data_IF_180073248690
#
_entry.id   IF_180073248690
#
_cell.length_a   1.000
_cell.length_b   1.000
_cell.length_c   1.000
_cell.angle_alpha   90.00
_cell.angle_beta   90.00
_cell.angle_gamma   90.00
#
_symmetry.space_group_name_H-M   'P 1'
#
loop_
_entity.id
_entity.type
_entity.pdbx_description
1 polymer ?
#
# COMPACT_ATOMS: atom_id res chain seq x y z
N UNK A 1 -24.01 -4.99 0.32
CA UNK A 1 -23.16 -3.97 -0.34
C UNK A 1 -21.71 -3.33 0.69
N UNK A 2 -22.30 -3.31 2.08
CA UNK A 2 -21.37 -2.84 2.57
C UNK A 2 -19.73 -3.73 3.40
N UNK A 3 -20.27 -4.85 3.32
CA UNK A 3 -19.35 -5.90 4.12
C UNK A 3 -17.84 -5.80 3.25
N UNK A 4 -18.15 -5.70 1.63
CA UNK A 4 -17.16 -5.69 0.61
C UNK A 4 -16.07 -4.99 0.67
N UNK A 5 -16.82 -3.43 0.75
CA UNK A 5 -16.16 -2.21 1.38
C UNK A 5 -15.36 -2.26 2.26
N UNK A 6 -15.48 -2.86 3.10
CA UNK A 6 -14.59 -2.71 4.61
C UNK A 6 -13.94 -3.78 4.17
N UNK A 7 -13.80 -5.34 4.00
CA UNK A 7 -12.76 -6.11 4.26
C UNK A 7 -11.71 -5.49 2.65
N UNK A 8 -12.15 -4.96 1.86
CA UNK A 8 -11.00 -4.28 0.74
C UNK A 8 -10.43 -3.01 1.41
N UNK A 9 -11.04 -2.11 2.01
CA UNK A 9 -10.34 -1.17 3.16
C UNK A 9 -9.44 -1.78 3.98
N UNK A 10 -9.88 -2.69 5.24
CA UNK A 10 -9.00 -3.51 5.70
C UNK A 10 -7.44 -4.11 5.27
N UNK A 11 -7.91 -4.98 4.12
CA UNK A 11 -6.88 -5.25 3.02
C UNK A 11 -5.35 -4.41 3.10
N UNK A 12 -5.64 -3.33 2.43
CA UNK A 12 -5.53 -2.32 2.16
C UNK A 12 -4.58 -1.32 3.08
N UNK A 13 -5.33 -1.27 4.27
CA UNK A 13 -4.53 -1.08 5.87
C UNK A 13 -3.90 -1.71 5.89
N UNK A 14 -4.17 -2.75 5.88
CA UNK A 14 -3.30 -4.18 6.73
C UNK A 14 -1.47 -4.26 6.28
N UNK A 15 -1.85 -4.19 4.85
CA UNK A 15 -0.42 -3.95 4.13
C UNK A 15 0.00 -3.11 4.43
N UNK A 16 -0.33 -1.65 4.97
CA UNK A 16 0.56 -0.38 4.82
C UNK A 16 0.91 -0.66 6.64
N UNK A 17 0.15 -0.77 7.10
CA UNK A 17 0.64 -1.13 8.47
C UNK A 17 1.46 -2.24 8.91
N UNK A 18 1.60 -3.30 7.90
CA UNK A 18 2.50 -4.09 8.44
C UNK A 18 3.89 -3.40 7.85
N UNK A 19 4.15 -2.59 7.26
CA UNK A 19 4.84 -2.07 5.88
C UNK A 19 6.04 -1.47 7.57
N UNK A 20 4.81 -0.27 7.90
CA UNK A 20 5.15 0.57 8.74
C UNK A 20 5.91 -0.41 10.08
N UNK A 21 5.47 -1.30 10.51
CA UNK A 21 5.79 -2.44 11.70
C UNK A 21 7.30 -2.69 11.29
N UNK A 22 7.39 -3.30 10.18
CA UNK A 22 8.66 -3.83 9.49
C UNK A 22 9.71 -2.69 9.35
N UNK A 23 9.22 -2.01 9.20
CA UNK A 23 10.29 -0.80 8.76
C UNK A 23 10.27 0.02 10.13
N UNK A 24 9.97 -0.15 11.49
CA UNK A 24 9.90 0.93 12.61
C UNK A 24 10.75 -0.67 13.37
N UNK A 25 10.57 -1.59 13.35
CA UNK A 25 11.58 -2.64 13.67
C UNK A 25 12.80 -2.95 13.54
N UNK A 26 12.69 -2.76 11.74
CA UNK A 26 14.58 -2.37 11.60
C UNK A 26 15.30 -1.48 12.07
N UNK A 27 14.24 -0.53 11.78
CA UNK A 27 15.18 0.74 12.41
C UNK A 27 15.44 0.40 14.07
N UNK A 28 14.16 0.05 15.07
CA UNK A 28 14.91 -0.05 15.98
C UNK A 28 15.91 -1.58 16.32
N UNK A 29 16.02 -1.94 15.56
CA UNK A 29 17.00 -3.36 15.60
C UNK A 29 18.33 -3.05 15.38
N UNK A 30 18.32 -1.84 14.56
CA UNK A 30 19.57 -0.98 13.91
C UNK A 30 20.22 -0.32 15.05
N UNK A 31 19.11 0.27 16.30
CA UNK A 31 19.72 1.21 17.48
C UNK A 31 20.28 0.35 18.18
N UNK A 32 19.86 -0.95 18.50
CA UNK A 32 20.11 -1.99 19.23
C UNK A 32 21.58 -2.69 18.72
N UNK A 33 22.42 -2.75 17.62
CA UNK A 33 23.54 -3.30 17.02
C UNK A 33 23.77 -4.32 16.38
N UNK A 34 22.20 -4.71 16.12
CA UNK A 34 21.50 -6.11 15.46
C UNK A 34 21.55 -5.82 14.00
N UNK A 35 23.74 -5.97 13.61
CA UNK A 35 23.45 -5.08 11.76
C UNK A 35 22.72 -6.24 11.00
N UNK A 36 22.89 -7.14 11.16
CA UNK A 36 22.88 -8.54 9.83
C UNK A 36 21.17 -8.55 10.12
N UNK A 37 20.34 -8.66 11.11
CA UNK A 37 18.78 -8.89 11.00
C UNK A 37 18.26 -7.58 11.07
N UNK A 38 19.15 -5.96 11.33
CA UNK A 38 18.50 -4.60 10.82
C UNK A 38 18.30 -4.61 9.33
N UNK A 39 19.14 -5.27 8.48
CA UNK A 39 19.38 -4.89 6.87
C UNK A 39 18.45 -5.49 6.38
N UNK A 40 18.09 -7.06 6.74
CA UNK A 40 16.94 -7.91 6.15
C UNK A 40 15.75 -7.34 6.67
N UNK A 41 15.17 -6.87 7.69
CA UNK A 41 14.30 -6.36 7.96
C UNK A 41 13.67 -4.80 7.41
N UNK A 42 14.51 -3.81 7.20
CA UNK A 42 14.83 -2.52 6.28
C UNK A 42 14.76 -2.89 4.91
N UNK A 43 15.17 -4.05 4.34
CA UNK A 43 15.11 -4.12 3.13
C UNK A 43 13.77 -5.03 2.67
N UNK A 44 13.02 -5.79 3.51
CA UNK A 44 12.02 -6.29 3.18
C UNK A 44 10.59 -5.31 3.25
N UNK A 45 11.00 -3.90 4.23
CA UNK A 45 9.84 -3.46 4.65
C UNK A 45 10.12 -2.24 3.63
N UNK A 46 11.29 -2.14 3.12
CA UNK A 46 10.96 -1.12 0.97
C UNK A 46 10.68 -1.55 0.85
N UNK A 47 10.74 -2.67 0.24
CA UNK A 47 9.89 -3.60 -0.64
C UNK A 47 8.49 -3.76 -0.75
N UNK A 48 8.05 -3.83 0.07
CA UNK A 48 6.74 -3.60 0.48
C UNK A 48 6.33 -2.15 0.55
N UNK A 49 6.82 -1.58 1.06
CA UNK A 49 6.37 -0.24 0.68
C UNK A 49 6.47 0.36 -0.36
N UNK A 50 7.53 -0.28 -1.45
CA UNK A 50 7.16 0.13 -3.26
C UNK A 50 5.97 -1.02 -3.72
N UNK A 51 5.87 -1.87 -3.06
CA UNK A 51 4.66 -3.10 -3.67
C UNK A 51 3.29 -2.33 -2.79
N UNK A 52 3.19 -1.73 -1.79
CA UNK A 52 1.96 -1.44 -1.71
C UNK A 52 0.81 -0.46 -2.58
N UNK A 53 1.32 0.63 -3.06
CA UNK A 53 1.03 1.04 -4.03
C UNK A 53 0.26 0.48 -4.94
N UNK A 54 1.16 -0.53 -5.90
CA UNK A 54 0.70 -1.68 -6.87
C UNK A 54 0.00 -2.47 -6.47
N UNK A 55 -0.29 -2.52 -5.30
CA UNK A 55 -1.59 -3.59 -4.99
C UNK A 55 -2.90 -2.56 -4.71
N UNK A 56 -2.43 -1.08 -4.02
CA UNK A 56 -3.18 -0.41 -3.81
C UNK A 56 -4.48 0.06 -4.92
N UNK A 57 -3.61 0.57 -6.70
CA UNK A 57 -3.58 0.27 -7.69
C UNK A 57 -4.75 -0.73 -7.90
N UNK A 58 -4.29 -1.41 -8.37
CA UNK A 58 -5.04 -3.47 -8.45
C UNK A 58 -5.88 -3.19 -8.23
N UNK A 59 -6.33 -3.61 -6.86
CA UNK A 59 -7.42 -3.73 -5.91
C UNK A 59 -8.48 -2.72 -6.18
N UNK A 60 -8.22 -1.24 -5.95
CA UNK A 60 -8.76 0.05 -6.34
C UNK A 60 -9.54 -0.73 -7.93
N UNK A 61 -8.37 -1.12 -8.94
CA UNK A 61 -9.27 -1.00 -10.75
C UNK A 61 -10.24 -2.32 -10.57
N UNK A 62 -9.87 -3.55 -9.67
CA UNK A 62 -11.05 -4.92 -9.75
C UNK A 62 -12.16 -4.58 -9.10
N UNK A 63 -12.01 -3.44 -8.05
CA UNK A 63 -13.08 -2.76 -7.74
C UNK A 63 -14.40 -1.70 -8.33
N UNK A 64 -13.37 -1.04 -8.98
CA UNK A 64 -14.34 -0.20 -9.77
C UNK A 64 -14.88 -0.83 -11.05
N UNK A 65 -14.48 -1.82 -11.63
CA UNK A 65 -14.85 -2.71 -12.73
C UNK A 65 -16.40 -3.63 -12.07
N UNK A 66 -16.33 -3.69 -10.50
CA UNK A 66 -17.34 -4.50 -9.73
C UNK A 66 -18.63 -3.60 -9.92
N UNK A 67 -18.03 -2.43 -9.11
CA UNK A 67 -19.68 -1.93 -8.46
C UNK A 67 -20.56 -1.07 -9.63
N UNK A 68 -19.95 -0.58 -10.60
CA UNK A 68 -21.06 0.11 -11.64
C UNK A 68 -21.48 1.43 -11.65
N UNK A 69 -21.05 1.75 -10.11
CA UNK A 69 -21.33 3.48 -9.69
C UNK A 69 -20.04 4.30 -9.73
N UNK A 70 -20.54 5.03 -11.17
CA UNK A 70 -19.92 6.11 -12.26
C UNK A 70 -19.41 6.83 -11.25
N UNK A 71 -19.68 7.21 -10.19
CA UNK A 71 -19.21 8.78 -9.37
C UNK A 71 -18.39 8.28 -8.59
N UNK A 72 -18.25 7.01 -7.71
CA UNK A 72 -16.84 6.64 -7.07
C UNK A 72 -15.82 5.94 -7.74
N UNK A 73 -16.18 5.57 -9.09
CA UNK A 73 -15.12 4.97 -10.02
C UNK A 73 -14.19 6.30 -10.71
N UNK A 74 -15.18 7.75 -10.89
CA UNK A 74 -14.39 8.93 -11.70
C UNK A 74 -13.82 9.53 -10.61
N UNK A 75 -14.06 9.76 -9.36
CA UNK A 75 -13.15 10.00 -8.15
C UNK A 75 -12.09 8.98 -7.90
N UNK A 76 -11.96 7.84 -8.09
CA UNK A 76 -11.03 7.21 -7.75
C UNK A 76 -10.16 6.82 -9.42
N UNK A 77 -10.50 7.02 -10.04
CA UNK A 77 -9.81 7.26 -11.51
C UNK A 77 -9.17 8.23 -12.04
N UNK A 78 -9.56 9.92 -11.03
CA UNK A 78 -8.53 11.36 -11.27
C UNK A 78 -7.59 10.77 -10.16
N UNK A 79 -7.57 9.95 -8.50
CA UNK A 79 -6.87 9.96 -7.88
C UNK A 79 -5.52 9.31 -8.69
N UNK A 80 -6.36 7.80 -9.27
CA UNK A 80 -5.25 7.27 -9.86
C UNK A 80 -4.41 7.86 -10.54
N UNK A 81 -5.03 8.43 -11.54
CA UNK A 81 -4.42 9.44 -12.85
C UNK A 81 -3.44 10.45 -11.61
N UNK A 82 -3.83 11.16 -10.27
CA UNK A 82 -2.95 12.05 -9.81
C UNK A 82 -1.18 11.07 -9.21
N UNK A 83 -1.82 9.86 -8.93
CA UNK A 83 -0.63 9.10 -8.40
C UNK A 83 0.04 8.51 -9.48
N UNK A 84 -0.58 7.93 -10.75
CA UNK A 84 0.33 7.68 -11.94
C UNK A 84 1.35 8.86 -12.34
N UNK A 85 0.60 10.29 -12.49
CA UNK A 85 1.45 11.12 -12.83
C UNK A 85 2.92 11.43 -11.86
N UNK A 86 2.12 11.29 -10.85
CA UNK A 86 3.50 11.62 -9.77
C UNK A 86 4.76 10.53 -9.56
N UNK A 87 4.22 9.18 -9.93
CA UNK A 87 5.37 8.19 -10.01
C UNK A 87 5.65 8.34 -11.69
N UNK A 88 5.38 8.94 -12.69
CA UNK A 88 6.38 9.67 -13.27
C UNK A 88 6.77 10.05 -14.04
N UNK A 89 6.67 11.70 -13.37
CA UNK A 89 7.12 12.15 -12.87
C UNK A 89 7.96 12.76 -12.09
N UNK A 90 8.20 11.82 -11.13
CA UNK A 90 8.96 11.90 -9.96
C UNK A 90 10.34 10.91 -10.23
#
# INVERSE_FOLDING_TARGET
MQSIKTSIQALLRIGLVSTVILLALGSLLHVLGLEQASQLTLLFGVWALMLTPILRVLISLIFFYQEKDRLYMAITLLVLVIIALSIVFA
#
